data_IF_305149051112
#
_entry.id   IF_305149051112
#
_cell.length_a   1.000
_cell.length_b   1.000
_cell.length_c   1.000
_cell.angle_alpha   90.00
_cell.angle_beta   90.00
_cell.angle_gamma   90.00
#
_symmetry.space_group_name_H-M   'P 1'
#
loop_
_entity.id
_entity.type
_entity.pdbx_description
1 polymer ?
#
# COMPACT_ATOMS: atom_id res chain seq x y z
N UNK A 1 -18.81 -33.24 -6.04
CA UNK A 1 -17.69 -32.64 -7.12
C UNK A 1 -16.66 -32.03 -6.59
N UNK A 2 -15.72 -32.72 -6.98
CA UNK A 2 -14.16 -32.78 -6.31
C UNK A 2 -13.23 -31.74 -7.47
N UNK A 3 -13.35 -30.23 -7.13
CA UNK A 3 -12.92 -29.65 -8.03
C UNK A 3 -11.21 -29.38 -7.36
N UNK A 4 -10.45 -30.82 -8.08
CA UNK A 4 -9.03 -30.83 -8.14
C UNK A 4 -8.55 -30.28 -9.23
N UNK A 5 -7.84 -29.25 -8.94
CA UNK A 5 -7.01 -27.90 -9.64
C UNK A 5 -7.91 -26.90 -10.07
N UNK A 6 -7.29 -25.94 -10.31
CA UNK A 6 -7.72 -24.13 -10.89
C UNK A 6 -8.82 -24.66 -12.34
N UNK A 7 -10.56 -24.87 -11.77
CA UNK A 7 -11.56 -25.27 -12.74
C UNK A 7 -12.42 -24.11 -11.81
N UNK A 8 -11.92 -22.94 -13.71
CA UNK A 8 -12.74 -22.11 -13.60
C UNK A 8 -14.53 -22.45 -13.19
N UNK A 9 -14.90 -22.36 -12.06
CA UNK A 9 -16.95 -22.81 -11.83
C UNK A 9 -17.37 -21.66 -12.09
N UNK A 10 -18.59 -21.87 -13.38
CA UNK A 10 -19.65 -20.63 -13.27
C UNK A 10 -20.55 -21.54 -12.23
N UNK A 11 -20.52 -20.84 -11.05
CA UNK A 11 -22.27 -21.43 -9.64
C UNK A 11 -23.03 -20.22 -9.79
N UNK A 12 -24.65 -20.65 -10.51
CA UNK A 12 -25.29 -20.10 -10.30
C UNK A 12 -26.06 -20.87 -9.21
N UNK A 13 -26.68 -19.59 -8.34
CA UNK A 13 -27.23 -19.86 -7.07
C UNK A 13 -26.75 -19.56 -5.97
N UNK A 14 -26.95 -20.46 -4.64
CA UNK A 14 -26.52 -20.41 -3.55
C UNK A 14 -24.70 -20.66 -3.38
N UNK A 15 -23.65 -19.18 -3.41
CA UNK A 15 -22.23 -19.32 -3.26
C UNK A 15 -21.88 -20.09 -1.61
N UNK A 16 -22.50 -19.55 -0.75
CA UNK A 16 -22.26 -20.42 0.89
C UNK A 16 -22.44 -21.59 0.79
N UNK A 17 -23.78 -22.35 0.11
CA UNK A 17 -23.70 -23.67 0.66
C UNK A 17 -23.21 -24.16 -0.47
N UNK A 18 -22.63 -24.15 -1.57
CA UNK A 18 -21.78 -24.63 -2.21
C UNK A 18 -20.31 -24.66 -1.47
N UNK A 19 -19.67 -23.92 -1.02
CA UNK A 19 -18.88 -23.80 -0.60
C UNK A 19 -18.62 -24.64 0.57
N UNK A 20 -19.37 -24.64 1.34
CA UNK A 20 -20.02 -25.94 2.82
C UNK A 20 -19.58 -27.18 2.34
N UNK A 21 -19.75 -27.59 1.26
CA UNK A 21 -18.97 -29.12 0.44
C UNK A 21 -17.66 -29.07 0.48
N UNK A 22 -17.32 -27.92 0.12
CA UNK A 22 -15.58 -27.61 -0.84
C UNK A 22 -14.71 -28.13 0.68
N UNK A 23 -14.55 -29.61 0.98
CA UNK A 23 -13.96 -29.38 2.49
C UNK A 23 -12.21 -29.63 2.41
N UNK A 24 -11.58 -30.01 1.01
CA UNK A 24 -10.52 -30.00 0.46
C UNK A 24 -10.01 -28.64 -0.01
N UNK A 25 -10.87 -27.53 -0.28
CA UNK A 25 -10.32 -26.42 -1.31
C UNK A 25 -9.17 -25.66 -0.26
N UNK A 26 -8.39 -25.46 -1.02
CA UNK A 26 -6.61 -24.83 -0.55
C UNK A 26 -6.71 -23.22 -1.31
N UNK A 27 -7.14 -23.33 -2.15
CA UNK A 27 -7.35 -21.99 -2.53
C UNK A 27 -8.79 -21.17 -3.20
N UNK A 28 -9.22 -20.42 -3.24
CA UNK A 28 -10.52 -19.58 -3.72
C UNK A 28 -10.36 -18.40 -4.49
N UNK A 29 -10.68 -18.64 -5.74
CA UNK A 29 -10.72 -17.09 -6.25
C UNK A 29 -12.27 -16.90 -6.53
N UNK A 30 -12.86 -15.73 -6.37
CA UNK A 30 -14.22 -14.95 -6.63
C UNK A 30 -13.82 -13.82 -7.07
N UNK A 31 -13.81 -13.75 -8.87
CA UNK A 31 -13.37 -12.68 -9.61
C UNK A 31 -14.93 -12.62 -10.77
N UNK A 32 -15.67 -11.21 -10.73
CA UNK A 32 -16.33 -11.06 -11.45
C UNK A 32 -17.65 -11.62 -11.20
N UNK A 33 -17.90 -11.67 -10.35
CA UNK A 33 -19.46 -12.77 -9.60
C UNK A 33 -20.33 -11.20 -9.59
N UNK A 34 -21.63 -11.40 -10.10
CA UNK A 34 -22.86 -10.53 -9.82
C UNK A 34 -24.07 -10.92 -8.56
N UNK A 35 -24.29 -9.97 -8.10
CA UNK A 35 -26.02 -10.37 -7.56
C UNK A 35 -25.42 -11.39 -6.00
N UNK A 36 -24.00 -10.90 -5.32
CA UNK A 36 -23.45 -10.92 -4.48
C UNK A 36 -23.42 -9.68 -3.48
N UNK A 37 -24.16 -9.05 -2.57
CA UNK A 37 -24.03 -7.93 -1.88
C UNK A 37 -22.88 -7.86 -0.59
N UNK A 38 -23.06 -9.04 0.16
CA UNK A 38 -21.94 -9.53 1.24
C UNK A 38 -21.49 -11.02 1.47
N UNK A 39 -20.06 -11.07 1.14
CA UNK A 39 -19.02 -12.22 1.08
C UNK A 39 -18.94 -12.72 1.98
N UNK A 40 -19.84 -13.87 2.73
CA UNK A 40 -19.03 -14.53 4.09
C UNK A 40 -18.37 -15.32 3.51
N UNK A 41 -17.00 -16.04 4.11
CA UNK A 41 -16.58 -17.29 4.06
C UNK A 41 -16.37 -18.20 5.60
N UNK A 42 -17.02 -19.40 5.32
CA UNK A 42 -17.38 -19.88 6.48
C UNK A 42 -16.22 -20.82 7.05
N UNK A 43 -16.03 -20.92 8.42
CA UNK A 43 -14.84 -21.61 9.26
C UNK A 43 -14.50 -22.99 8.44
N UNK A 44 -15.67 -23.51 8.27
CA UNK A 44 -15.54 -25.30 7.64
C UNK A 44 -15.00 -25.30 6.64
N UNK A 45 -14.38 -24.58 5.27
CA UNK A 45 -13.13 -24.25 4.91
C UNK A 45 -11.41 -24.41 5.20
N UNK A 46 -11.52 -25.49 6.58
CA UNK A 46 -10.48 -25.56 6.96
C UNK A 46 -8.62 -25.67 6.85
N UNK A 47 -8.89 -25.91 5.17
CA UNK A 47 -7.74 -26.12 4.68
C UNK A 47 -7.45 -25.00 3.57
N UNK A 48 -8.28 -23.94 3.35
CA UNK A 48 -8.23 -22.77 2.55
C UNK A 48 -7.02 -22.05 2.91
N UNK A 49 -6.01 -21.54 2.05
CA UNK A 49 -4.66 -20.92 2.56
C UNK A 49 -4.77 -19.31 1.53
N UNK A 50 -5.10 -19.43 1.03
CA UNK A 50 -5.89 -18.66 -0.09
C UNK A 50 -6.65 -18.62 -0.77
N UNK A 51 -7.07 -16.82 -0.16
CA UNK A 51 -8.22 -16.08 -0.89
C UNK A 51 -8.48 -15.14 -1.74
N UNK A 52 -8.70 -14.92 -3.06
CA UNK A 52 -8.53 -13.98 -3.57
C UNK A 52 -9.92 -13.28 -4.00
N UNK A 53 -10.25 -12.23 -4.15
CA UNK A 53 -11.47 -11.79 -4.25
C UNK A 53 -11.59 -10.32 -5.08
N UNK A 54 -11.91 -10.52 -6.07
CA UNK A 54 -11.81 -9.22 -7.39
C UNK A 54 -12.85 -9.12 -8.14
N UNK A 55 -13.15 -7.85 -8.85
CA UNK A 55 -14.34 -7.43 -9.25
C UNK A 55 -15.20 -7.34 -8.70
N UNK A 56 -15.80 -7.41 -7.39
CA UNK A 56 -17.15 -7.23 -6.86
C UNK A 56 -17.46 -6.02 -6.80
N UNK A 57 -18.68 -6.04 -7.07
CA UNK A 57 -19.63 -5.23 -6.40
C UNK A 57 -20.28 -5.60 -4.74
N UNK A 58 -19.19 -5.66 -3.98
CA UNK A 58 -19.77 -6.01 -2.30
C UNK A 58 -19.84 -5.02 -1.05
N UNK A 59 -20.55 -4.55 -0.83
CA UNK A 59 -20.98 -4.20 0.42
C UNK A 59 -20.05 -4.53 1.61
N UNK A 60 -19.49 -5.78 2.28
CA UNK A 60 -19.17 -6.00 2.87
C UNK A 60 -17.80 -7.23 2.74
N UNK A 61 -16.92 -7.89 3.26
CA UNK A 61 -16.60 -9.10 3.88
C UNK A 61 -16.12 -9.67 4.81
N UNK A 62 -16.67 -10.77 5.10
CA UNK A 62 -16.33 -11.68 6.11
C UNK A 62 -16.06 -13.01 6.04
N UNK A 63 -14.76 -13.16 6.79
CA UNK A 63 -13.90 -14.04 7.01
C UNK A 63 -13.46 -15.10 7.64
N UNK A 64 -14.06 -16.30 8.43
CA UNK A 64 -13.71 -17.15 9.31
C UNK A 64 -12.59 -17.76 9.39
N UNK A 65 -11.82 -18.30 8.37
CA UNK A 65 -11.08 -19.44 8.12
C UNK A 65 -9.76 -19.25 9.16
N UNK A 66 -9.43 -20.55 10.07
CA UNK A 66 -8.21 -19.82 10.90
C UNK A 66 -6.89 -20.51 10.09
N UNK A 67 -7.02 -21.11 9.03
CA UNK A 67 -6.18 -21.59 8.41
C UNK A 67 -5.66 -20.99 7.29
N UNK A 68 -6.05 -19.41 6.65
CA UNK A 68 -6.08 -18.90 5.95
C UNK A 68 -4.24 -18.05 6.13
N UNK A 69 -3.12 -18.42 5.06
CA UNK A 69 -2.87 -17.73 5.20
C UNK A 69 -2.05 -16.36 4.21
N UNK A 70 -2.79 -16.60 3.07
CA UNK A 70 -2.70 -15.66 2.01
C UNK A 70 -4.40 -14.77 1.81
N UNK A 71 -4.64 -13.83 2.01
CA UNK A 71 -5.55 -12.94 1.52
C UNK A 71 -5.44 -11.37 0.25
N UNK A 72 -6.11 -11.77 -1.03
CA UNK A 72 -6.06 -10.50 -1.75
C UNK A 72 -7.11 -10.04 -2.34
N UNK A 73 -7.47 -8.84 -2.22
CA UNK A 73 -8.68 -7.88 -2.59
C UNK A 73 -8.36 -7.61 -3.08
N UNK A 74 -9.39 -7.19 -4.76
CA UNK A 74 -9.47 -6.22 -5.46
C UNK A 74 -10.34 -5.36 -5.86
N UNK A 75 -10.74 -4.19 -5.95
CA UNK A 75 -12.28 -3.48 -5.58
C UNK A 75 -12.51 -2.24 -5.02
N UNK A 76 -13.51 -1.75 -4.55
CA UNK A 76 -13.83 -0.45 -3.78
C UNK A 76 -13.46 -0.99 -2.38
N UNK A 77 -13.46 0.28 -1.75
CA UNK A 77 -13.06 0.69 -0.29
C UNK A 77 -14.06 -0.21 0.73
N UNK A 78 -14.18 -1.22 1.37
CA UNK A 78 -15.30 -2.06 1.68
C UNK A 78 -14.49 -2.34 3.31
N UNK A 79 -16.09 -2.32 4.42
CA UNK A 79 -15.12 -3.17 5.47
C UNK A 79 -14.92 -4.79 5.34
N UNK A 80 -13.52 -5.20 5.64
CA UNK A 80 -13.19 -6.36 5.06
C UNK A 80 -12.78 -6.67 6.31
N UNK A 81 -13.75 -7.81 7.42
CA UNK A 81 -13.65 -8.71 8.87
C UNK A 81 -12.80 -10.02 8.26
N UNK A 82 -11.34 -9.76 9.13
CA UNK A 82 -10.79 -11.19 8.76
C UNK A 82 -10.50 -11.85 10.19
N UNK A 83 -11.74 -12.66 10.97
CA UNK A 83 -11.99 -12.92 12.39
C UNK A 83 -11.24 -14.22 12.36
N UNK A 84 -10.50 -14.51 13.10
CA UNK A 84 -9.75 -15.81 13.74
C UNK A 84 -8.67 -16.20 13.00
N UNK A 85 -8.50 -15.62 12.01
CA UNK A 85 -7.68 -15.50 10.64
C UNK A 85 -6.05 -15.92 11.13
N UNK A 86 -5.96 -17.20 12.16
CA UNK A 86 -4.45 -17.15 13.41
C UNK A 86 -3.21 -17.37 12.22
N UNK A 87 -3.61 -17.76 11.21
CA UNK A 87 -2.19 -18.06 10.37
C UNK A 87 -1.74 -17.11 9.05
N UNK A 88 -3.08 -15.90 9.17
CA UNK A 88 -2.56 -15.00 7.85
C UNK A 88 -1.13 -14.51 8.22
N UNK A 89 -0.59 -14.35 7.39
CA UNK A 89 0.88 -13.91 7.30
C UNK A 89 1.10 -12.67 6.01
N UNK A 90 -0.11 -12.82 4.78
CA UNK A 90 0.45 -12.08 3.88
C UNK A 90 -0.82 -11.63 3.11
N UNK A 91 -1.21 -10.37 3.23
CA UNK A 91 -2.67 -9.13 2.33
C UNK A 91 -1.69 -8.55 1.44
N UNK A 92 -2.49 -8.65 0.32
CA UNK A 92 -2.99 -7.84 -0.64
C UNK A 92 -4.23 -6.89 -1.13
N UNK A 93 -3.75 -5.30 -0.36
CA UNK A 93 -5.24 -5.04 -0.79
C UNK A 93 -5.20 -3.90 -2.53
N UNK A 94 -5.79 -4.24 -3.57
CA UNK A 94 -5.95 -3.12 -4.54
C UNK A 94 -6.80 -2.35 -4.91
N UNK A 95 -6.76 -1.08 -4.18
CA UNK A 95 -8.40 -0.29 -3.84
C UNK A 95 -8.46 0.70 -5.47
N UNK A 96 -9.70 -0.04 -6.31
CA UNK A 96 -10.47 0.91 -7.38
C UNK A 96 -10.74 2.34 -6.83
N UNK A 97 -10.74 3.53 -7.61
CA UNK A 97 -11.11 4.93 -7.43
C UNK A 97 -11.05 5.68 -5.96
N UNK A 98 -9.58 5.32 -5.24
CA UNK A 98 -8.88 5.34 -4.32
C UNK A 98 -8.73 6.80 -3.94
N UNK A 99 -9.61 8.03 -3.65
CA UNK A 99 -9.27 9.30 -3.41
C UNK A 99 -8.56 9.27 -2.18
N UNK A 100 -8.57 8.31 -1.84
CA UNK A 100 -8.15 8.37 -0.18
C UNK A 100 -7.67 7.07 0.41
N UNK A 101 -6.35 7.15 0.29
CA UNK A 101 -5.75 6.26 0.66
C UNK A 101 -5.85 5.94 1.90
N UNK A 102 -5.89 6.90 2.80
CA UNK A 102 -6.37 6.20 4.31
C UNK A 102 -7.74 5.66 4.80
N UNK A 103 -8.45 5.72 3.68
CA UNK A 103 -9.56 4.89 4.32
C UNK A 103 -9.09 3.63 3.66
N UNK A 104 -8.29 3.02 3.41
CA UNK A 104 -7.79 1.80 3.47
C UNK A 104 -7.48 1.45 4.24
N UNK A 105 -7.08 2.40 5.26
CA UNK A 105 -6.25 1.64 6.22
C UNK A 105 -7.07 1.65 7.30
N UNK A 106 -8.28 2.27 7.45
CA UNK A 106 -9.23 2.74 8.52
C UNK A 106 -10.33 0.98 7.88
N UNK A 107 -10.55 0.81 6.88
CA UNK A 107 -11.38 -0.15 6.42
C UNK A 107 -11.01 -1.66 6.73
N UNK A 108 -10.00 -1.89 7.16
CA UNK A 108 -9.22 -2.80 7.46
C UNK A 108 -8.65 -3.35 8.88
N UNK A 109 -9.56 -3.12 10.17
CA UNK A 109 -8.95 -3.32 11.06
C UNK A 109 -8.69 -4.64 11.74
N UNK A 110 -9.11 -5.59 10.94
CA UNK A 110 -8.57 -7.26 11.31
C UNK A 110 -7.46 -7.63 10.75
N UNK A 111 -6.47 -6.95 9.86
CA UNK A 111 -5.25 -7.60 9.65
C UNK A 111 -4.11 -7.14 10.47
N UNK A 112 -4.03 -7.17 11.83
CA UNK A 112 -3.46 -6.98 12.99
C UNK A 112 -2.61 -8.22 12.93
N UNK A 113 -3.00 -8.95 12.42
CA UNK A 113 -2.08 -10.34 12.70
C UNK A 113 -0.94 -10.57 11.43
N UNK A 114 -1.25 -9.64 10.37
CA UNK A 114 -0.81 -9.82 9.14
C UNK A 114 1.10 -9.11 9.46
N UNK A 115 1.85 -10.12 8.76
CA UNK A 115 3.51 -9.60 8.81
C UNK A 115 3.86 -8.61 7.38
N UNK A 116 3.59 -8.98 6.16
CA UNK A 116 3.13 -8.72 5.19
C UNK A 116 2.17 -8.06 4.45
N UNK A 117 2.31 -6.62 4.25
CA UNK A 117 0.99 -5.81 3.65
C UNK A 117 1.87 -5.65 2.23
N UNK A 118 0.70 -5.73 1.14
CA UNK A 118 1.02 -4.79 0.00
C UNK A 118 -0.61 -4.25 -0.07
N UNK A 119 0.05 -3.02 -0.72
CA UNK A 119 -0.98 -2.11 -1.27
C UNK A 119 -0.96 -1.10 -2.21
N UNK A 120 -2.00 -1.36 -3.14
CA UNK A 120 -2.21 -0.57 -4.38
C UNK A 120 -3.48 0.43 -3.74
N UNK A 121 -2.89 1.83 -4.20
CA UNK A 121 -4.15 2.79 -4.28
C UNK A 121 -3.81 3.94 -5.21
N UNK A 122 -4.62 4.85 -5.51
CA UNK A 122 -4.39 5.84 -6.53
C UNK A 122 -4.60 7.11 -5.44
N UNK A 123 -4.26 8.17 -6.07
CA UNK A 123 -4.44 9.67 -5.46
C UNK A 123 -4.75 10.85 -6.12
N UNK A 124 -5.25 11.94 -5.98
CA UNK A 124 -5.91 13.00 -6.74
C UNK A 124 -5.86 14.26 -5.64
N UNK A 125 -4.89 15.33 -6.50
CA UNK A 125 -4.82 16.64 -5.80
C UNK A 125 -5.72 17.53 -5.32
N UNK A 126 -6.97 17.00 -5.79
CA UNK A 126 -8.18 18.30 -6.47
C UNK A 126 -8.93 17.82 -5.37
N UNK A 127 -9.52 16.67 -4.70
CA UNK A 127 -10.31 16.85 -3.86
C UNK A 127 -10.05 16.94 -2.66
N UNK A 128 -10.05 17.78 -1.84
CA UNK A 128 -9.68 17.65 -0.09
C UNK A 128 -9.77 16.38 0.25
N UNK A 129 -9.03 15.92 0.32
CA UNK A 129 -9.47 14.21 0.91
C UNK A 129 -8.81 14.41 2.27
N UNK A 130 -9.24 14.93 3.47
CA UNK A 130 -9.68 14.39 4.80
C UNK A 130 -10.09 15.49 5.22
N UNK A 131 -10.66 16.76 4.96
CA UNK A 131 -11.26 17.74 6.31
C UNK A 131 -12.96 17.43 7.33
N UNK A 132 -13.31 16.35 5.87
CA UNK A 132 -14.67 15.81 6.70
C UNK A 132 -15.10 14.81 6.98
N UNK A 133 -15.21 14.66 8.50
CA UNK A 133 -15.08 12.94 8.66
C UNK A 133 -13.96 12.21 9.46
N UNK A 134 -13.12 13.17 9.86
CA UNK A 134 -12.28 12.67 11.24
C UNK A 134 -13.23 12.94 12.22
N UNK A 135 -14.43 12.54 12.44
CA UNK A 135 -14.72 12.08 13.65
C UNK A 135 -14.26 11.14 13.95
N UNK A 136 -12.84 10.48 14.96
CA UNK A 136 -12.25 9.60 15.26
C UNK A 136 -13.34 8.81 15.86
N UNK A 137 -14.24 8.03 15.12
CA UNK A 137 -14.64 6.99 15.66
C UNK A 137 -13.96 5.79 15.72
N UNK A 138 -12.88 5.73 17.45
CA UNK A 138 -12.18 4.62 17.65
C UNK A 138 -11.04 4.76 16.47
N UNK A 139 -10.02 5.44 17.10
CA UNK A 139 -8.22 4.64 16.47
C UNK A 139 -8.30 3.75 16.84
N UNK A 140 -8.75 2.29 16.67
CA UNK A 140 -8.07 1.14 16.86
C UNK A 140 -6.69 1.03 17.39
N UNK A 141 -6.01 1.32 18.66
CA UNK A 141 -4.73 1.76 19.14
C UNK A 141 -3.94 0.11 18.72
N UNK A 142 -4.60 -0.58 17.97
CA UNK A 142 -3.74 -1.90 17.72
C UNK A 142 -3.63 -2.17 16.33
N UNK A 143 -3.96 -1.84 15.15
CA UNK A 143 -3.82 -2.06 14.01
C UNK A 143 -2.37 -2.55 13.72
N UNK A 144 -2.03 -3.49 12.73
CA UNK A 144 -0.96 -4.13 12.32
C UNK A 144 0.03 -4.07 13.60
N UNK A 145 0.20 -4.63 14.30
CA UNK A 145 0.74 -5.21 15.74
C UNK A 145 1.93 -6.03 15.16
N UNK A 146 1.39 -6.92 14.14
CA UNK A 146 2.61 -8.34 13.91
C UNK A 146 3.43 -8.17 12.50
N UNK A 147 3.18 -6.34 12.01
CA UNK A 147 3.55 -6.37 10.51
C UNK A 147 4.80 -5.97 10.58
N UNK A 148 5.20 -6.74 9.77
CA UNK A 148 7.02 -6.59 9.68
C UNK A 148 7.41 -5.76 8.13
N UNK A 149 6.21 -6.10 7.46
CA UNK A 149 6.83 -5.62 5.83
C UNK A 149 5.62 -4.55 5.34
N UNK A 150 5.91 -3.56 4.89
CA UNK A 150 4.74 -2.78 4.22
C UNK A 150 5.41 -2.37 2.69
N UNK A 151 4.69 -2.77 1.33
CA UNK A 151 4.79 -2.26 0.25
C UNK A 151 3.75 -1.35 0.23
N UNK A 152 4.18 -0.27 -0.29
CA UNK A 152 2.99 0.50 -1.29
C UNK A 152 3.35 0.82 -2.42
N UNK A 153 2.09 0.49 -3.60
CA UNK A 153 2.25 1.45 -4.65
C UNK A 153 1.07 2.52 -4.99
N UNK A 154 1.63 3.34 -5.26
CA UNK A 154 0.89 4.69 -5.15
C UNK A 154 0.82 5.50 -6.30
N UNK A 155 -0.46 5.64 -7.28
CA UNK A 155 0.01 6.56 -8.33
C UNK A 155 -1.11 7.74 -7.65
N UNK A 156 -0.58 9.10 -8.63
CA UNK A 156 -0.59 10.24 -7.95
C UNK A 156 -1.00 11.57 -8.74
N UNK A 157 -1.86 11.96 -9.17
CA UNK A 157 -2.44 12.79 -9.85
C UNK A 157 -1.94 14.40 -9.08
N UNK A 158 -1.16 15.06 -9.92
CA UNK A 158 -0.68 16.48 -8.91
C UNK A 158 -0.11 16.99 -9.87
N UNK A 159 -0.38 18.95 -9.82
CA UNK A 159 -0.54 19.97 -10.68
C UNK A 159 1.39 20.20 -10.42
N UNK A 160 1.95 19.83 -9.20
CA UNK A 160 3.42 20.28 -9.06
C UNK A 160 3.74 19.80 -7.67
N UNK A 161 5.15 20.14 -7.27
CA UNK A 161 6.29 19.41 -6.41
C UNK A 161 5.97 20.05 -4.79
N UNK A 162 4.56 20.93 -4.65
CA UNK A 162 4.32 21.35 -3.21
C UNK A 162 2.57 21.44 -2.76
N UNK A 163 1.68 20.64 -3.47
CA UNK A 163 0.66 20.97 -4.40
C UNK A 163 -0.52 19.55 -3.77
N UNK A 164 0.12 18.46 -3.03
CA UNK A 164 -0.68 17.36 -2.49
C UNK A 164 0.33 17.18 -1.24
N UNK A 165 -0.85 16.90 -0.09
CA UNK A 165 -0.18 16.64 1.11
C UNK A 165 -1.11 14.92 1.88
N UNK A 166 -1.26 14.61 0.58
CA UNK A 166 -1.61 12.84 1.54
C UNK A 166 -0.89 11.80 1.64
N UNK A 167 -0.08 12.02 0.73
CA UNK A 167 1.36 11.14 1.11
C UNK A 167 1.99 11.38 2.91
N UNK A 168 1.46 12.45 3.42
CA UNK A 168 2.12 12.75 4.79
C UNK A 168 1.31 11.92 5.77
N UNK A 169 0.07 11.58 5.39
CA UNK A 169 -0.91 10.75 6.40
C UNK A 169 -0.33 9.22 6.39
N UNK A 170 0.29 8.95 6.02
CA UNK A 170 1.49 7.55 5.85
C UNK A 170 2.13 7.41 7.15
N UNK A 171 2.97 8.79 7.59
CA UNK A 171 3.32 8.75 8.91
C UNK A 171 2.49 8.07 10.21
N UNK A 172 1.13 9.11 10.24
CA UNK A 172 0.32 7.91 10.96
C UNK A 172 -0.31 6.46 11.45
N UNK A 173 0.00 5.85 10.01
CA UNK A 173 -0.12 4.48 9.86
C UNK A 173 1.29 3.80 10.30
N UNK A 174 2.10 4.38 9.80
CA UNK A 174 3.49 3.45 10.01
C UNK A 174 3.73 3.73 11.66
N UNK A 175 2.94 4.42 12.47
CA UNK A 175 2.97 4.58 13.74
C UNK A 175 1.79 3.01 14.67
N UNK A 176 1.15 2.86 13.95
CA UNK A 176 0.40 1.87 14.45
C UNK A 176 0.52 0.26 13.76
N UNK A 177 2.33 0.34 13.31
CA UNK A 177 2.95 -0.95 13.14
C UNK A 177 4.22 -0.79 13.95
N UNK A 178 4.53 -1.45 15.12
CA UNK A 178 5.33 -1.14 16.52
C UNK A 178 6.75 -1.85 15.76
N UNK A 179 6.09 -3.32 14.91
CA UNK A 179 7.46 -4.26 15.13
C UNK A 179 7.75 -3.64 13.13
N UNK A 180 7.41 -2.73 12.87
CA UNK A 180 7.59 -2.60 10.84
C UNK A 180 8.77 -2.41 11.24
N UNK A 181 9.59 -3.96 9.92
CA UNK A 181 11.10 -3.86 9.83
C UNK A 181 11.86 -3.02 8.51
N UNK A 182 10.58 -2.95 7.31
CA UNK A 182 10.82 -2.46 6.06
C UNK A 182 9.62 -1.79 5.25
N UNK A 183 10.10 -1.16 4.92
CA UNK A 183 8.70 0.39 4.27
C UNK A 183 9.26 0.28 3.03
N UNK A 184 8.65 0.14 1.85
CA UNK A 184 9.02 -0.32 -0.04
C UNK A 184 7.43 0.91 0.01
N UNK A 185 8.05 2.23 -0.89
CA UNK A 185 6.74 2.54 -1.35
C UNK A 185 7.24 3.36 -2.83
N UNK A 186 6.53 2.69 -3.82
CA UNK A 186 6.29 2.92 -5.27
C UNK A 186 5.78 3.75 -5.40
N UNK A 187 6.36 4.73 -5.85
CA UNK A 187 4.81 6.22 -6.14
C UNK A 187 5.30 6.17 -7.82
N UNK A 188 4.25 6.99 -8.24
CA UNK A 188 3.73 7.29 -10.03
C UNK A 188 3.20 8.33 -9.95
N UNK A 189 3.67 9.70 -10.40
CA UNK A 189 3.33 10.83 -10.37
C UNK A 189 3.26 10.98 -12.02
N UNK A 190 1.31 11.45 -12.32
CA UNK A 190 0.84 11.82 -13.18
C UNK A 190 0.75 13.18 -13.13
N UNK A 191 2.58 14.15 -13.52
CA UNK A 191 2.78 15.17 -13.53
C UNK A 191 3.39 15.55 -14.71
N UNK A 192 3.42 16.61 -15.34
CA UNK A 192 4.28 17.47 -16.38
C UNK A 192 5.28 18.30 -15.78
N UNK A 193 5.19 18.51 -14.31
CA UNK A 193 6.23 19.40 -13.72
C UNK A 193 7.84 18.65 -13.75
N UNK A 194 8.61 19.67 -14.13
CA UNK A 194 9.51 19.02 -14.23
C UNK A 194 10.71 19.98 -13.19
N UNK A 195 9.98 20.46 -12.05
CA UNK A 195 10.57 20.89 -10.86
C UNK A 195 10.63 19.90 -9.70
N UNK A 196 11.58 20.28 -8.48
CA UNK A 196 11.36 19.57 -7.32
C UNK A 196 11.35 20.91 -6.46
N UNK A 197 10.44 20.78 -5.13
CA UNK A 197 10.62 21.59 -4.27
C UNK A 197 12.15 21.82 -3.58
N UNK A 198 11.62 23.17 -3.85
CA UNK A 198 13.05 24.04 -2.96
C UNK A 198 12.90 24.57 -1.56
N UNK A 199 11.76 24.28 -1.10
CA UNK A 199 11.44 24.68 0.38
C UNK A 199 11.98 23.89 1.69
N UNK A 200 12.08 24.40 2.63
CA UNK A 200 12.89 23.71 3.92
C UNK A 200 11.75 22.57 4.36
N UNK A 201 12.36 21.72 4.83
CA UNK A 201 11.44 20.36 6.04
C UNK A 201 11.29 21.38 7.41
N UNK A 202 9.64 22.09 7.52
CA UNK A 202 8.85 22.13 8.26
C UNK A 202 8.67 21.19 9.33
N UNK A 203 8.41 20.13 8.84
CA UNK A 203 7.71 18.79 9.30
C UNK A 203 6.51 19.32 9.85
N UNK A 204 5.60 20.59 9.49
CA UNK A 204 4.40 20.90 8.59
C UNK A 204 3.44 19.99 8.69
N UNK A 205 2.05 19.60 8.87
CA UNK A 205 1.55 18.10 8.72
C UNK A 205 2.09 17.22 9.23
N UNK A 206 3.31 16.64 9.65
CA UNK A 206 3.33 15.44 9.92
C UNK A 206 3.69 15.09 11.52
N UNK A 207 2.91 14.24 12.21
CA UNK A 207 2.99 13.83 13.70
C UNK A 207 2.89 12.57 13.85
N UNK A 208 4.63 12.58 14.46
CA UNK A 208 5.05 10.59 15.13
C UNK A 208 5.21 11.37 16.19
N UNK A 209 4.12 10.79 17.27
CA UNK A 209 3.80 10.47 18.40
C UNK A 209 5.03 9.33 19.15
N UNK A 210 5.04 8.32 18.14
CA UNK A 210 6.21 7.49 18.89
C UNK A 210 7.19 7.04 17.93
N UNK A 211 8.44 6.36 18.27
CA UNK A 211 9.34 5.84 17.71
C UNK A 211 9.00 4.63 16.42
N UNK A 212 9.81 4.58 15.45
CA UNK A 212 9.89 3.48 14.69
C UNK A 212 10.91 2.61 15.17
N UNK A 213 10.92 1.74 15.84
CA UNK A 213 11.89 1.85 16.64
C UNK A 213 13.14 0.02 16.14
N UNK A 214 12.07 -0.27 15.41
CA UNK A 214 12.71 -1.85 14.48
C UNK A 214 12.78 -1.60 12.52
N UNK A 215 12.41 -0.46 12.64
CA UNK A 215 12.61 -0.21 10.89
C UNK A 215 13.85 0.01 10.99
N UNK A 216 14.51 -0.53 9.87
CA UNK A 216 15.82 -0.89 9.04
C UNK A 216 15.88 -0.80 8.04
N UNK A 217 14.68 -0.96 6.98
CA UNK A 217 14.89 -0.60 5.57
C UNK A 217 14.21 0.54 5.16
N UNK A 218 14.30 1.38 4.42
CA UNK A 218 13.10 2.69 3.81
C UNK A 218 13.82 2.53 2.17
N UNK A 219 12.60 1.83 1.61
CA UNK A 219 13.01 2.02 -0.13
C UNK A 219 11.89 2.81 -0.44
N UNK A 220 12.19 3.82 -1.06
CA UNK A 220 11.51 5.12 -2.40
C UNK A 220 11.80 4.68 -4.12
N UNK A 221 10.87 4.34 -4.29
CA UNK A 221 10.88 5.02 -6.16
C UNK A 221 9.98 5.41 -6.62
N UNK A 222 10.73 5.93 -7.89
CA UNK A 222 9.58 7.39 -8.22
C UNK A 222 9.69 8.68 -7.52
N UNK A 223 11.28 8.75 -7.08
CA UNK A 223 11.40 10.02 -6.21
C UNK A 223 11.82 11.19 -7.08
N UNK A 224 10.89 12.12 -6.99
CA UNK A 224 10.94 13.57 -7.45
C UNK A 224 11.46 14.90 -6.84
N UNK A 225 11.60 14.31 -5.66
CA UNK A 225 11.83 15.36 -4.55
C UNK A 225 10.71 16.64 -4.26
N UNK A 226 9.73 15.77 -4.47
CA UNK A 226 8.50 17.12 -3.57
C UNK A 226 8.13 17.08 -2.07
N UNK A 227 7.76 17.64 -1.89
CA UNK A 227 7.68 18.06 -0.81
C UNK A 227 6.67 16.94 0.25
N UNK A 228 5.68 16.03 0.18
CA UNK A 228 5.45 14.94 0.59
C UNK A 228 6.24 13.89 0.91
N UNK A 229 7.08 13.73 -0.40
CA UNK A 229 8.28 12.71 -0.28
C UNK A 229 9.49 13.38 0.69
N UNK A 230 9.83 14.62 0.74
CA UNK A 230 10.97 15.21 1.21
C UNK A 230 10.60 15.08 2.76
N UNK A 231 9.45 15.41 3.21
CA UNK A 231 8.93 15.33 4.24
C UNK A 231 8.52 14.14 5.01
N UNK A 232 8.03 13.45 4.27
CA UNK A 232 7.68 11.83 5.52
C UNK A 232 9.36 11.17 5.58
N UNK A 233 9.59 11.09 4.08
CA UNK A 233 11.44 10.37 3.93
C UNK A 233 11.87 11.21 5.28
N UNK A 234 12.30 12.65 5.50
CA UNK A 234 12.95 13.33 6.43
C UNK A 234 12.00 12.75 7.98
N UNK A 235 10.65 12.68 8.38
CA UNK A 235 10.29 12.54 9.50
C UNK A 235 10.39 11.08 10.07
N UNK A 236 10.40 10.05 9.15
CA UNK A 236 10.98 8.47 9.02
C UNK A 236 11.94 8.07 9.66
N UNK A 237 13.10 8.88 9.07
CA UNK A 237 14.82 9.11 9.14
C UNK A 237 14.49 9.61 10.81
N UNK A 238 13.89 10.89 11.43
CA UNK A 238 13.88 11.24 12.56
C UNK A 238 13.75 10.31 13.93
N UNK A 239 12.70 9.39 13.38
CA UNK A 239 11.67 8.33 13.87
C UNK A 239 12.46 7.04 13.94
N UNK A 240 12.84 6.67 13.38
CA UNK A 240 13.48 5.25 13.11
C UNK A 240 15.24 5.09 13.17
N UNK A 241 15.45 5.05 14.69
CA UNK A 241 17.10 5.04 15.20
C UNK A 241 16.99 4.06 14.72
N UNK A 242 17.06 3.04 14.16
CA UNK A 242 17.13 1.62 13.83
C UNK A 242 17.27 1.30 12.60
N UNK A 243 17.40 2.45 11.70
CA UNK A 243 17.65 2.65 9.92
C UNK A 243 18.78 2.54 9.89
N UNK A 244 18.72 1.07 8.85
CA UNK A 244 19.70 0.69 8.43
C UNK A 244 20.59 0.86 6.82
N UNK A 245 19.17 1.39 6.23
CA UNK A 245 19.66 1.08 4.99
C UNK A 245 18.39 2.49 4.48
N UNK A 246 18.87 3.17 3.81
CA UNK A 246 17.72 4.48 3.18
C UNK A 246 17.88 4.30 1.39
N UNK A 247 17.43 3.50 0.74
CA UNK A 247 17.43 3.90 -0.76
C UNK A 247 16.19 4.89 -1.26
N UNK A 248 16.52 5.87 -1.88
CA UNK A 248 15.93 6.69 -2.73
C UNK A 248 16.11 6.32 -4.47
N UNK A 249 15.21 5.95 -5.23
CA UNK A 249 15.17 5.52 -6.80
C UNK A 249 14.32 6.36 -7.68
N UNK A 250 15.36 7.64 -7.88
CA UNK A 250 13.99 8.03 -9.26
C UNK A 250 12.85 7.34 -10.03
N UNK A 251 13.90 6.69 -10.59
CA UNK A 251 12.99 5.86 -11.66
C UNK A 251 12.11 5.04 -11.22
N UNK A 252 10.53 4.90 -11.56
CA UNK A 252 9.23 4.52 -11.06
C UNK A 252 9.75 2.82 -11.99
N UNK A 253 9.11 1.62 -10.59
CA UNK A 253 9.19 0.35 -10.90
C UNK A 253 7.86 -0.27 -11.50
N UNK A 254 6.81 0.89 -11.02
CA UNK A 254 5.55 0.71 -11.66
C UNK A 254 5.11 0.26 -13.40
N UNK A 255 4.93 -1.11 -13.63
CA UNK A 255 4.21 -1.25 -15.36
C UNK A 255 3.18 -0.62 -15.15
N UNK A 256 3.37 0.75 -15.80
CA UNK A 256 2.40 1.55 -16.42
C UNK A 256 2.66 1.61 -18.08
N UNK A 257 1.59 2.04 -19.23
CA UNK A 257 1.96 1.93 -20.58
C UNK A 257 2.35 3.23 -21.31
N UNK A 258 2.41 4.05 -19.95
CA UNK A 258 2.64 5.54 -20.71
C UNK A 258 3.83 5.89 -19.96
N UNK A 259 4.78 6.70 -20.91
CA UNK A 259 5.84 7.62 -20.37
C UNK A 259 5.91 8.79 -19.58
N UNK A 260 5.13 8.88 -18.42
CA UNK A 260 5.16 9.80 -17.46
C UNK A 260 5.59 9.66 -16.54
N UNK A 261 6.57 10.56 -15.60
CA UNK A 261 7.88 10.18 -14.79
C UNK A 261 9.09 10.53 -15.32
N UNK A 262 8.76 10.96 -16.74
CA UNK A 262 9.63 11.37 -17.52
C UNK A 262 10.60 12.80 -16.45
N UNK A 263 11.60 13.06 -17.17
CA UNK A 263 12.66 14.48 -16.70
C UNK A 263 12.79 14.46 -14.94
N UNK A 264 13.34 13.56 -14.53
CA UNK A 264 14.11 13.67 -12.82
C UNK A 264 14.90 14.43 -13.17
N UNK A 265 15.43 15.61 -11.99
CA UNK A 265 16.49 16.38 -11.98
C UNK A 265 17.53 15.67 -10.75
N UNK A 266 17.88 14.32 -11.48
CA UNK A 266 18.64 13.48 -10.63
C UNK A 266 19.95 14.56 -9.45
N UNK A 267 20.06 15.70 -10.18
CA UNK A 267 21.03 16.34 -9.46
C UNK A 267 20.49 17.23 -8.03
N UNK A 268 18.86 17.86 -8.53
CA UNK A 268 18.36 17.80 -7.19
C UNK A 268 18.27 17.06 -6.01
N UNK A 269 18.13 15.80 -7.01
CA UNK A 269 17.68 14.38 -5.75
C UNK A 269 19.16 14.32 -5.28
N UNK A 270 19.89 14.11 -5.64
CA UNK A 270 21.46 14.23 -5.00
C UNK A 270 21.37 15.20 -4.12
N UNK A 271 21.35 16.32 -4.03
CA UNK A 271 21.24 17.67 -3.23
C UNK A 271 20.20 17.21 -2.24
N UNK A 272 19.48 16.58 -2.34
CA UNK A 272 17.91 16.62 -1.19
C UNK A 272 18.56 15.34 -0.02
N UNK A 273 19.20 13.91 -0.77
CA UNK A 273 19.84 12.92 -0.36
C UNK A 273 21.24 13.41 0.81
N UNK A 274 21.81 13.87 -0.28
CA UNK A 274 22.99 15.08 0.70
C UNK A 274 22.82 15.91 1.70
N UNK A 275 21.59 16.44 1.78
CA UNK A 275 20.97 17.33 2.87
C UNK A 275 20.29 16.17 4.22
N UNK A 276 19.49 15.34 3.58
CA UNK A 276 19.15 15.06 4.86
C UNK A 276 20.25 14.01 5.44
N UNK A 277 20.84 13.38 4.48
CA UNK A 277 22.02 12.51 5.36
C UNK A 277 22.72 12.79 6.11
N UNK A 278 22.92 14.79 6.08
CA UNK A 278 24.04 15.19 6.84
C UNK A 278 23.37 15.46 8.40
N UNK A 279 22.13 15.61 7.64
CA UNK A 279 21.03 16.39 9.06
C UNK A 279 21.21 15.32 9.93
N UNK A 280 20.52 14.01 9.68
CA UNK A 280 20.31 13.25 9.76
C UNK A 280 21.92 11.79 10.38
N UNK A 281 22.64 12.41 9.72
CA UNK A 281 24.27 11.40 10.27
C UNK A 281 24.16 10.32 9.37
N UNK A 282 22.84 9.55 8.89
CA UNK A 282 22.47 8.60 8.07
C UNK A 282 22.78 8.48 6.27
N UNK A 283 23.45 7.39 5.90
CA UNK A 283 23.37 7.57 4.42
C UNK A 283 22.40 7.48 3.72
N UNK A 284 22.06 7.77 2.60
CA UNK A 284 21.00 7.74 1.52
C UNK A 284 21.52 7.07 0.30
N UNK A 285 21.58 6.51 -0.07
CA UNK A 285 22.15 5.31 -1.42
C UNK A 285 20.97 6.29 -2.39
N UNK A 286 21.74 6.45 -3.41
CA UNK A 286 20.40 6.55 -4.87
C UNK A 286 20.71 5.40 -5.55
N UNK A 287 19.47 4.70 -5.85
CA UNK A 287 19.63 3.39 -7.08
C UNK A 287 19.87 4.03 -8.30
N UNK A 288 20.97 3.58 -8.92
CA UNK A 288 21.29 3.66 -10.53
C UNK A 288 20.37 3.95 -11.42
N UNK A 289 20.14 5.00 -12.53
CA UNK A 289 18.75 4.32 -13.41
C UNK A 289 18.81 3.58 -13.89
N UNK A 290 17.85 2.58 -14.41
CA UNK A 290 17.71 1.54 -15.20
C UNK A 290 17.51 2.17 -16.17
N UNK A 291 18.78 1.37 -17.23
CA UNK A 291 18.43 1.62 -18.68
C UNK A 291 17.38 1.93 -19.40
N UNK A 292 17.65 3.27 -20.14
CA UNK A 292 16.56 3.85 -20.64
C UNK A 292 15.21 2.98 -21.63
N UNK A 293 14.15 3.08 -20.90
CA UNK A 293 12.76 2.36 -21.73
C UNK A 293 13.11 2.97 -23.02
N UNK A 294 13.74 4.22 -23.51
CA UNK A 294 12.91 5.12 -24.37
C UNK A 294 13.88 4.00 -25.84
N UNK A 295 15.15 3.67 -25.59
CA UNK A 295 15.61 2.97 -26.50
C UNK A 295 15.49 1.78 -26.82
N UNK A 296 14.31 1.06 -26.53
CA UNK A 296 13.39 0.02 -26.50
C UNK A 296 12.04 0.83 -27.74
N UNK A 297 11.72 1.42 -27.74
CA UNK A 297 10.59 2.00 -28.43
C UNK A 297 11.20 3.00 -29.93
N UNK A 298 12.35 2.98 -29.57
CA UNK A 298 12.97 3.71 -31.27
C UNK A 298 14.37 3.25 -31.50
N UNK A 299 14.40 1.43 -31.99
CA UNK A 299 16.00 1.71 -32.74
C UNK A 299 15.76 2.45 -34.15
N UNK A 300 17.51 3.01 -34.11
CA UNK A 300 17.13 3.38 -35.49
C UNK A 300 17.53 2.56 -36.28
#
# INVERSE_FOLDING_TARGET
MWLYKTQKAQIIGDLPGFLLNCSSLEELEVIACSGVTDLNIPHQLNKLQHLLIADMCLQMVDVHVPGLAHFEYEGVVIPILLHGCSKLEKATLTFEDNKVLGHAFTAVPSISAVKVLNMRADMEEHHPIWGSQVHMVTRPTCMFMNLRHLSCEIKIVSDGPNRHSGLLQLASYLELAPQLETIQLHMFYYTLSQSSWEGEVTGEGISFTRGLDHLKTVYLSGFRGFRAQVELLSAIMEKGAAIEHVTIEPQVKLKCPRAMNAFIPEYKIKQWARRLSQRFGKAITIAPPVGDPMLLLFPE
#
